data_IF_845057618690
#
_entry.id   IF_845057618690
#
_cell.length_a   1.000
_cell.length_b   1.000
_cell.length_c   1.000
_cell.angle_alpha   90.00
_cell.angle_beta   90.00
_cell.angle_gamma   90.00
#
_symmetry.space_group_name_H-M   'P 1'
#
loop_
_entity.id
_entity.type
_entity.pdbx_description
1 polymer ?
#
# COMPACT_ATOMS: atom_id res chain seq x y z
N UNK A 1 -21.54 -13.20 12.67
CA UNK A 1 -20.21 -11.97 12.90
C UNK A 1 -19.93 -11.73 11.58
N UNK A 2 -19.95 -10.46 11.41
CA UNK A 2 -19.05 -10.20 9.69
C UNK A 2 -17.80 -9.97 10.57
N UNK A 3 -16.97 -11.28 10.21
CA UNK A 3 -15.64 -11.10 10.70
C UNK A 3 -14.85 -9.96 9.79
N UNK A 4 -13.98 -9.73 10.80
CA UNK A 4 -13.00 -8.24 10.29
C UNK A 4 -12.30 -8.22 9.12
N UNK A 5 -13.05 -9.38 8.31
CA UNK A 5 -12.86 -9.18 6.71
C UNK A 5 -13.61 -7.97 5.92
N UNK A 6 -14.41 -7.51 6.72
CA UNK A 6 -16.07 -7.00 6.51
C UNK A 6 -15.65 -5.26 5.73
N UNK A 7 -14.69 -4.58 6.48
CA UNK A 7 -14.79 -3.03 6.02
C UNK A 7 -13.92 -2.56 5.50
N UNK A 8 -12.48 -2.78 5.37
CA UNK A 8 -11.92 -2.56 4.10
C UNK A 8 -12.36 -3.00 3.04
N UNK A 9 -12.84 -4.22 3.13
CA UNK A 9 -13.23 -4.80 1.47
C UNK A 9 -14.94 -4.03 1.06
N UNK A 10 -15.58 -3.74 2.29
CA UNK A 10 -16.74 -3.35 1.59
C UNK A 10 -16.65 -2.04 1.25
N UNK A 11 -15.85 -1.19 1.42
CA UNK A 11 -15.49 0.24 0.97
C UNK A 11 -15.16 0.30 -0.40
N UNK A 12 -14.22 -0.63 -0.67
CA UNK A 12 -13.77 -0.86 -1.97
C UNK A 12 -14.34 -1.07 -3.08
N UNK A 13 -15.26 -2.36 -2.89
CA UNK A 13 -16.47 -2.49 -3.86
C UNK A 13 -17.53 -1.40 -3.55
N UNK A 14 -18.10 -0.55 -2.87
CA UNK A 14 -18.84 0.71 -2.89
C UNK A 14 -18.31 1.26 -3.92
N UNK A 15 -16.88 2.09 -3.56
CA UNK A 15 -16.20 2.87 -4.63
C UNK A 15 -16.39 2.61 -5.96
N UNK A 16 -15.95 1.24 -6.65
CA UNK A 16 -15.72 0.40 -7.92
C UNK A 16 -17.16 0.27 -8.51
N UNK A 17 -18.12 0.24 -7.27
CA UNK A 17 -19.75 0.29 -7.93
C UNK A 17 -20.07 1.29 -8.57
N UNK A 18 -19.52 2.77 -7.47
CA UNK A 18 -19.82 4.07 -8.07
C UNK A 18 -19.21 4.69 -9.30
N UNK A 19 -18.01 3.66 -9.46
CA UNK A 19 -17.37 4.43 -10.66
C UNK A 19 -17.92 3.80 -11.79
N UNK A 20 -19.09 2.61 -11.96
CA UNK A 20 -19.42 1.76 -12.63
C UNK A 20 -20.80 2.42 -13.08
N UNK A 21 -21.63 3.29 -12.14
CA UNK A 21 -22.51 4.17 -12.34
C UNK A 21 -22.42 5.42 -12.69
N UNK A 22 -21.21 6.18 -12.53
CA UNK A 22 -20.46 7.28 -13.17
C UNK A 22 -20.30 6.76 -14.91
N UNK A 23 -19.36 5.81 -15.23
CA UNK A 23 -19.45 5.21 -16.30
C UNK A 23 -20.73 5.28 -16.79
N UNK A 24 -21.61 4.52 -16.58
CA UNK A 24 -23.36 4.49 -17.56
C UNK A 24 -24.20 5.68 -17.26
N UNK A 25 -23.85 6.67 -16.57
CA UNK A 25 -24.28 7.87 -16.64
C UNK A 25 -23.81 8.69 -17.58
N UNK A 26 -22.14 9.09 -17.68
CA UNK A 26 -21.99 9.81 -18.74
C UNK A 26 -21.63 9.36 -19.97
N UNK A 27 -22.84 8.23 -20.21
CA UNK A 27 -22.94 8.28 -21.74
C UNK A 27 -22.48 6.57 -22.37
N UNK A 28 -21.14 5.78 -21.68
CA UNK A 28 -20.26 5.17 -21.96
C UNK A 28 -21.26 3.91 -22.36
N UNK A 29 -21.49 3.47 -23.91
CA UNK A 29 -22.03 2.17 -23.89
C UNK A 29 -21.79 0.63 -22.91
N UNK A 30 -22.78 0.03 -22.45
CA UNK A 30 -22.93 -1.00 -21.45
C UNK A 30 -21.87 -1.80 -22.63
N UNK A 31 -21.24 -2.44 -20.93
CA UNK A 31 -19.73 -3.40 -21.30
C UNK A 31 -18.71 -2.82 -21.40
N UNK A 32 -18.32 -1.43 -21.36
CA UNK A 32 -17.35 -0.89 -21.85
C UNK A 32 -16.32 -0.51 -19.93
N UNK A 33 -17.21 -0.80 -19.33
CA UNK A 33 -16.59 -0.65 -17.67
C UNK A 33 -17.30 -1.31 -16.80
N UNK A 34 -16.84 -2.90 -16.31
CA UNK A 34 -17.43 -3.61 -15.73
C UNK A 34 -17.23 -4.19 -14.23
N UNK A 35 -17.63 -4.25 -12.91
CA UNK A 35 -17.44 -4.76 -11.46
C UNK A 35 -17.44 -5.60 -11.48
N UNK A 36 -16.14 -6.65 -11.24
CA UNK A 36 -16.64 -7.95 -10.57
C UNK A 36 -15.74 -8.15 -9.04
N UNK A 37 -16.48 -8.39 -8.30
CA UNK A 37 -15.74 -8.89 -6.95
C UNK A 37 -15.83 -9.91 -6.69
N UNK A 38 -14.67 -10.97 -6.46
CA UNK A 38 -13.86 -11.89 -6.11
C UNK A 38 -12.68 -11.95 -5.17
N UNK A 39 -12.39 -13.38 -4.81
CA UNK A 39 -11.31 -13.66 -4.67
C UNK A 39 -10.23 -14.00 -5.63
N UNK A 40 -9.30 -15.17 -5.22
CA UNK A 40 -7.95 -15.64 -6.26
C UNK A 40 -8.85 -16.25 -7.24
N UNK A 41 -9.72 -17.17 -7.26
CA UNK A 41 -10.59 -17.74 -7.78
C UNK A 41 -10.77 -16.87 -8.96
N UNK A 42 -11.44 -15.66 -8.98
CA UNK A 42 -12.26 -15.13 -10.30
C UNK A 42 -10.97 -14.43 -10.84
N UNK A 43 -9.65 -14.16 -9.98
CA UNK A 43 -8.98 -13.50 -11.06
C UNK A 43 -8.07 -14.56 -11.83
N UNK A 44 -7.96 -15.54 -11.39
CA UNK A 44 -7.24 -17.07 -11.64
C UNK A 44 -8.23 -17.71 -13.65
N UNK A 45 -9.62 -17.19 -12.93
CA UNK A 45 -10.71 -17.48 -14.47
C UNK A 45 -10.67 -16.08 -15.25
N UNK A 46 -10.51 -14.93 -14.68
CA UNK A 46 -10.02 -14.16 -16.03
C UNK A 46 -8.83 -14.09 -16.80
N UNK A 47 -7.66 -14.28 -15.77
CA UNK A 47 -6.58 -14.60 -16.67
C UNK A 47 -6.53 -16.09 -17.70
N UNK A 48 -7.31 -16.66 -17.26
CA UNK A 48 -7.64 -18.29 -18.30
C UNK A 48 -8.39 -18.14 -19.06
N UNK A 49 -9.44 -16.59 -18.92
CA UNK A 49 -10.44 -16.53 -19.96
C UNK A 49 -9.92 -16.45 -21.66
N UNK A 50 -10.47 -17.62 -22.31
CA UNK A 50 -10.05 -16.58 -23.63
C UNK A 50 -9.96 -15.42 -24.51
N UNK A 51 -10.92 -14.49 -23.66
CA UNK A 51 -11.59 -13.80 -23.97
C UNK A 51 -10.93 -12.29 -23.34
N UNK A 52 -10.22 -13.05 -22.70
CA UNK A 52 -9.80 -11.47 -22.29
C UNK A 52 -7.98 -11.53 -22.61
N UNK A 53 -7.65 -10.27 -23.08
CA UNK A 53 -6.60 -10.64 -23.96
C UNK A 53 -5.38 -9.81 -23.14
N UNK A 54 -5.97 -8.99 -22.22
CA UNK A 54 -4.50 -8.58 -21.02
C UNK A 54 -5.23 -8.16 -19.45
N UNK A 55 -3.81 -8.39 -19.00
CA UNK A 55 -4.44 -8.24 -17.41
C UNK A 55 -3.58 -7.10 -16.68
N UNK A 56 -3.89 -5.82 -16.24
CA UNK A 56 -3.34 -5.42 -15.60
C UNK A 56 -3.14 -5.72 -14.19
N UNK A 57 -2.37 -5.87 -12.80
CA UNK A 57 -2.36 -6.55 -11.60
C UNK A 57 -1.55 -5.25 -11.10
N UNK A 58 -1.98 -5.26 -9.38
CA UNK A 58 -1.07 -4.42 -8.49
C UNK A 58 -1.56 -4.59 -7.46
N UNK A 59 -0.19 -5.74 -6.36
CA UNK A 59 -0.42 -6.27 -5.71
C UNK A 59 0.92 -6.67 -4.64
N UNK A 60 0.58 -8.10 -4.26
CA UNK A 60 1.78 -8.73 -3.40
C UNK A 60 3.06 -9.26 -4.34
N UNK A 61 3.94 -8.99 -4.23
CA UNK A 61 4.93 -9.69 -5.13
C UNK A 61 4.88 -11.25 -5.46
N UNK A 62 4.07 -12.12 -4.58
CA UNK A 62 4.65 -13.29 -4.92
C UNK A 62 2.84 -13.67 -5.99
N UNK A 63 1.89 -12.59 -5.46
CA UNK A 63 0.62 -12.89 -6.42
C UNK A 63 1.06 -12.59 -7.83
N UNK A 64 2.05 -11.36 -8.04
CA UNK A 64 2.25 -11.01 -9.20
C UNK A 64 2.98 -11.88 -10.04
N UNK A 65 4.18 -12.31 -9.78
CA UNK A 65 4.84 -13.87 -10.02
C UNK A 65 4.09 -14.54 -10.73
N UNK A 66 3.29 -15.18 -9.55
CA UNK A 66 1.81 -16.11 -10.13
C UNK A 66 1.26 -15.89 -11.26
N UNK A 67 1.01 -15.27 -11.58
CA UNK A 67 -0.41 -14.28 -12.29
C UNK A 67 0.68 -14.02 -13.85
N UNK A 68 1.96 -13.39 -13.69
CA UNK A 68 2.68 -13.49 -15.16
C UNK A 68 2.99 -14.83 -15.25
N UNK A 69 3.27 -15.78 -14.45
CA UNK A 69 3.31 -17.15 -15.53
C UNK A 69 2.26 -17.57 -15.96
N UNK A 70 0.81 -17.88 -15.10
CA UNK A 70 -0.39 -17.75 -15.22
C UNK A 70 -0.48 -17.42 -16.68
N UNK A 71 -0.35 -15.94 -17.09
CA UNK A 71 -1.13 -15.31 -18.44
C UNK A 71 0.26 -15.83 -19.22
N UNK A 72 1.43 -16.22 -19.38
CA UNK A 72 2.19 -16.90 -20.30
C UNK A 72 1.80 -18.21 -21.09
N UNK A 73 1.35 -18.80 -19.67
CA UNK A 73 0.64 -20.22 -20.31
C UNK A 73 -0.48 -20.14 -20.78
N UNK A 74 -1.43 -19.38 -20.21
CA UNK A 74 -2.71 -19.20 -21.20
C UNK A 74 -2.60 -18.26 -22.49
N UNK A 75 -1.55 -17.54 -22.98
CA UNK A 75 -1.37 -16.40 -23.65
C UNK A 75 -2.36 -15.02 -23.58
N UNK A 76 -2.31 -14.74 -22.15
CA UNK A 76 -2.72 -13.65 -21.83
C UNK A 76 -1.78 -12.49 -21.80
N UNK A 77 -1.66 -11.28 -21.80
CA UNK A 77 -0.91 -10.76 -21.96
C UNK A 77 -1.16 -9.98 -19.97
N UNK A 78 0.01 -9.96 -19.37
CA UNK A 78 -0.05 -9.64 -17.93
C UNK A 78 0.92 -8.60 -17.78
N UNK A 79 0.60 -7.64 -17.11
CA UNK A 79 1.70 -6.78 -16.55
C UNK A 79 1.16 -6.61 -14.90
N UNK A 80 2.13 -6.85 -14.28
CA UNK A 80 1.93 -7.45 -12.82
C UNK A 80 3.35 -6.50 -12.09
N UNK A 81 2.65 -5.65 -11.51
CA UNK A 81 3.23 -4.86 -10.07
C UNK A 81 3.16 -5.41 -8.91
N UNK A 82 4.43 -5.34 -8.56
CA UNK A 82 4.53 -6.15 -6.90
C UNK A 82 5.38 -5.24 -6.21
N UNK A 83 5.11 -5.82 -5.04
CA UNK A 83 5.77 -4.47 -3.37
C UNK A 83 7.17 -3.67 -4.61
N UNK A 84 6.99 -2.83 -3.84
CA UNK A 84 8.62 -2.09 -3.60
C UNK A 84 9.19 -1.58 -1.94
N UNK A 85 10.55 -1.32 -2.27
CA UNK A 85 11.12 -0.84 -1.01
C UNK A 85 11.97 1.17 -1.26
N UNK A 86 10.63 1.79 -1.05
CA UNK A 86 11.05 3.25 -1.20
C UNK A 86 11.97 3.50 -0.75
N UNK A 87 13.11 4.48 -1.26
CA UNK A 87 13.88 5.60 -0.23
C UNK A 87 13.86 6.70 -0.78
N UNK A 88 13.47 7.84 0.24
CA UNK A 88 13.64 8.74 0.06
C UNK A 88 15.35 9.07 0.92
N UNK A 89 15.80 10.05 -0.09
CA UNK A 89 17.39 10.86 0.29
C UNK A 89 17.26 12.07 0.66
N UNK A 90 17.54 12.63 1.95
CA UNK A 90 17.34 13.71 2.12
C UNK A 90 18.70 14.52 2.53
N UNK A 91 19.38 15.38 1.87
CA UNK A 91 20.22 15.96 1.53
C UNK A 91 20.91 16.81 2.47
N UNK A 92 22.36 17.41 2.68
CA UNK A 92 22.61 18.51 3.54
C UNK A 92 21.76 19.98 3.61
N UNK A 93 21.73 20.22 2.46
CA UNK A 93 20.82 21.53 2.24
C UNK A 93 19.76 21.47 2.22
N UNK A 94 18.99 20.77 2.50
CA UNK A 94 17.57 20.07 2.33
C UNK A 94 16.75 21.16 3.35
N UNK A 95 15.52 21.51 2.85
CA UNK A 95 14.52 21.74 4.27
C UNK A 95 13.69 20.80 4.96
N UNK A 96 14.34 21.08 6.49
CA UNK A 96 14.38 19.37 7.22
C UNK A 96 13.11 19.68 7.63
N UNK A 97 12.20 20.94 7.47
CA UNK A 97 11.36 20.77 7.83
C UNK A 97 10.32 20.22 6.71
N UNK A 98 9.98 20.83 6.11
CA UNK A 98 9.53 20.07 4.52
C UNK A 98 9.61 18.48 4.51
N UNK A 99 11.32 18.06 4.58
CA UNK A 99 11.62 17.02 4.76
C UNK A 99 10.94 16.14 6.12
N UNK A 100 11.02 16.14 6.84
CA UNK A 100 9.77 15.55 7.97
C UNK A 100 8.49 15.61 7.58
N UNK A 101 7.69 16.84 6.97
CA UNK A 101 6.43 16.34 6.95
C UNK A 101 6.28 15.69 5.80
N UNK A 102 7.23 15.34 4.66
CA UNK A 102 6.89 14.76 3.32
C UNK A 102 7.28 13.06 3.87
N UNK A 103 8.31 12.77 5.00
CA UNK A 103 8.57 11.48 5.63
C UNK A 103 7.61 10.78 6.15
N UNK A 104 6.90 11.80 7.29
CA UNK A 104 5.40 11.21 8.17
C UNK A 104 4.57 10.94 7.21
N UNK A 105 4.41 11.95 6.34
CA UNK A 105 3.04 11.78 5.56
C UNK A 105 3.53 10.49 4.44
N UNK A 106 4.31 10.26 3.76
CA UNK A 106 4.82 9.41 2.86
C UNK A 106 4.60 8.08 3.88
N UNK A 107 5.31 8.18 4.51
CA UNK A 107 5.41 6.56 5.64
C UNK A 107 4.26 6.05 6.09
N UNK A 108 3.34 6.93 7.12
CA UNK A 108 2.17 6.29 7.63
C UNK A 108 0.94 6.87 7.16
N UNK A 109 1.30 7.47 6.23
CA UNK A 109 -0.16 7.59 5.03
C UNK A 109 -1.08 6.18 4.39
N UNK A 110 -2.54 6.13 5.04
CA UNK A 110 -2.96 5.01 5.22
C UNK A 110 -2.38 3.66 5.99
N UNK A 111 -2.03 3.96 6.96
CA UNK A 111 -0.65 2.98 7.69
C UNK A 111 0.02 2.78 6.91
N UNK A 112 0.93 3.13 6.29
CA UNK A 112 1.98 2.71 4.99
C UNK A 112 1.61 1.71 4.21
N UNK A 113 -0.11 1.46 3.74
CA UNK A 113 -0.60 0.35 3.03
C UNK A 113 -0.38 1.30 1.26
N UNK A 114 0.45 1.69 0.94
CA UNK A 114 0.55 2.71 -0.17
C UNK A 114 1.99 2.05 -1.18
N UNK A 115 1.84 1.43 -2.34
CA UNK A 115 3.09 1.34 -3.33
C UNK A 115 4.30 2.46 -3.13
N UNK A 116 3.92 3.32 -2.74
CA UNK A 116 4.54 4.66 -3.05
C UNK A 116 5.11 4.94 -1.57
N UNK A 117 4.31 4.36 -0.66
CA UNK A 117 5.07 4.68 0.92
C UNK A 117 6.38 4.69 0.97
N UNK A 118 7.05 5.28 1.81
CA UNK A 118 8.38 5.80 2.07
C UNK A 118 8.79 4.53 2.98
N UNK A 119 9.61 3.84 2.98
CA UNK A 119 10.02 2.82 3.72
C UNK A 119 11.45 3.12 4.30
N UNK A 120 12.65 4.02 3.86
CA UNK A 120 13.85 3.97 3.93
C UNK A 120 13.67 5.48 3.88
N UNK A 121 14.53 6.13 5.20
CA UNK A 121 14.92 7.46 4.99
C UNK A 121 16.20 7.60 5.45
N UNK A 122 16.84 7.74 3.71
CA UNK A 122 18.21 8.07 4.48
C UNK A 122 18.91 9.88 4.06
N UNK A 123 19.41 10.38 5.60
CA UNK A 123 19.81 11.32 5.57
C UNK A 123 21.70 11.15 5.55
N UNK A 124 22.10 12.28 4.21
CA UNK A 124 23.45 12.44 4.29
C UNK A 124 23.70 13.70 4.79
N UNK A 125 25.12 13.42 5.63
CA UNK A 125 25.80 13.83 6.65
C UNK A 125 25.26 13.91 7.73
N UNK A 126 25.73 14.99 8.32
CA UNK A 126 25.49 15.08 10.29
C UNK A 126 23.91 15.49 10.14
N UNK A 127 22.88 15.16 9.28
CA UNK A 127 21.67 15.98 9.59
C UNK A 127 20.48 15.13 10.18
N UNK A 128 20.96 13.78 10.28
CA UNK A 128 20.35 12.41 10.53
C UNK A 128 19.74 13.19 12.20
N UNK A 129 20.43 13.73 13.09
CA UNK A 129 19.82 13.73 14.28
C UNK A 129 18.54 14.73 14.56
N UNK A 130 18.89 15.72 13.65
CA UNK A 130 17.91 17.11 13.25
C UNK A 130 16.77 16.50 12.72
N UNK A 131 16.78 15.73 11.72
CA UNK A 131 15.62 15.27 11.18
C UNK A 131 15.00 14.17 11.64
N UNK A 132 15.57 13.51 12.43
CA UNK A 132 14.93 12.80 13.85
C UNK A 132 13.99 13.17 14.49
N UNK A 133 15.03 14.76 15.34
CA UNK A 133 13.97 14.89 16.25
C UNK A 133 12.76 15.91 15.32
N UNK A 134 12.59 16.27 14.03
CA UNK A 134 11.69 16.91 13.62
C UNK A 134 10.37 16.10 13.19
N UNK A 135 11.03 14.91 13.12
CA UNK A 135 9.97 13.57 13.04
C UNK A 135 9.28 12.98 13.76
N UNK A 136 9.88 13.40 14.84
CA UNK A 136 9.20 13.09 16.10
C UNK A 136 8.23 13.90 16.76
N UNK A 137 8.83 14.93 16.73
CA UNK A 137 7.55 16.26 16.61
C UNK A 137 6.09 15.93 16.70
N UNK A 138 6.36 15.70 14.98
CA UNK A 138 5.07 15.50 13.85
C UNK A 138 4.46 14.41 14.62
N UNK A 139 4.75 13.48 14.96
CA UNK A 139 4.12 12.14 15.75
C UNK A 139 3.06 11.46 16.15
N UNK A 140 2.97 13.07 17.04
CA UNK A 140 1.94 12.92 18.29
C UNK A 140 0.80 13.68 17.45
N UNK A 141 1.29 14.33 16.87
CA UNK A 141 -0.27 15.17 15.98
C UNK A 141 -0.57 14.21 15.21
N UNK A 142 -0.90 12.80 15.18
CA UNK A 142 -1.26 12.09 13.92
C UNK A 142 -2.45 11.37 14.78
N UNK A 143 -3.71 11.78 14.74
CA UNK A 143 -5.18 11.64 14.70
C UNK A 143 -5.15 9.91 14.18
N UNK A 144 -4.96 9.25 14.97
CA UNK A 144 -5.63 7.58 14.73
C UNK A 144 -6.63 7.43 15.05
N UNK A 145 -7.61 6.41 13.88
CA UNK A 145 -8.88 6.35 14.60
C UNK A 145 -9.69 5.31 13.62
N UNK A 146 -11.29 5.84 13.52
CA UNK A 146 -11.72 5.18 12.00
C UNK A 146 -12.11 5.82 11.25
N UNK A 147 -12.32 5.51 9.94
CA UNK A 147 -12.41 6.07 8.80
C UNK A 147 -13.53 6.97 8.60
N UNK A 148 -14.46 6.74 9.06
CA UNK A 148 -15.51 7.25 9.31
C UNK A 148 -15.99 8.63 10.19
N UNK A 149 -14.35 8.65 10.64
CA UNK A 149 -14.39 9.96 11.70
C UNK A 149 -13.21 10.98 10.74
N UNK A 150 -14.43 12.32 10.30
CA UNK A 150 -13.11 13.48 9.41
C UNK A 150 -12.22 13.49 10.08
N UNK A 151 -11.64 13.32 11.15
CA UNK A 151 -10.47 14.01 11.97
C UNK A 151 -9.81 13.45 12.38
N UNK A 152 -10.04 12.12 11.40
CA UNK A 152 -8.89 10.97 11.39
C UNK A 152 -7.79 10.62 10.10
N UNK A 153 -6.51 11.06 10.48
CA UNK A 153 -5.42 11.03 9.63
C UNK A 153 -4.64 10.03 9.01
N UNK A 154 -5.19 8.45 10.33
CA UNK A 154 -3.89 6.94 9.97
C UNK A 154 -5.56 6.41 10.68
N UNK A 155 -5.78 5.61 9.25
CA UNK A 155 -6.60 4.26 9.43
C UNK A 155 -6.12 3.22 9.75
N UNK A 156 -6.86 2.33 10.32
CA UNK A 156 -6.28 0.73 10.78
C UNK A 156 -5.75 0.04 10.14
N UNK A 157 -4.75 -1.03 10.16
CA UNK A 157 -4.45 -1.79 9.28
C UNK A 157 -5.83 -2.72 8.60
N UNK A 158 -5.58 -3.07 7.35
CA UNK A 158 -6.60 -3.70 6.75
C UNK A 158 -7.25 -5.75 7.42
N UNK A 159 -5.88 -6.03 8.63
CA UNK A 159 -6.50 -6.95 9.28
C UNK A 159 -5.99 -7.33 10.16
N UNK A 160 -6.02 -8.15 11.18
CA UNK A 160 -5.80 -8.89 12.45
C UNK A 160 -3.98 -9.28 11.89
N UNK A 161 -3.91 -10.39 10.91
CA UNK A 161 -3.28 -10.92 10.67
C UNK A 161 -2.06 -10.16 10.14
N UNK A 162 -2.45 -9.31 9.49
CA UNK A 162 -1.31 -7.76 8.84
C UNK A 162 -0.75 -7.08 9.90
N UNK A 163 -1.42 -6.86 11.32
CA UNK A 163 -1.29 -6.29 12.62
C UNK A 163 -0.08 -7.29 13.54
N UNK A 164 -0.34 -8.57 13.18
CA UNK A 164 0.48 -9.61 14.15
C UNK A 164 1.82 -9.65 13.04
N UNK A 165 1.56 -9.75 11.50
CA UNK A 165 2.91 -9.58 10.89
C UNK A 165 3.53 -8.39 11.06
N UNK A 166 3.12 -7.49 11.36
CA UNK A 166 3.97 -5.66 10.90
C UNK A 166 4.57 -5.77 12.96
N UNK A 167 3.85 -6.34 13.86
CA UNK A 167 4.35 -6.60 15.05
C UNK A 167 5.77 -7.72 15.20
N UNK A 168 5.79 -8.65 14.44
CA UNK A 168 7.01 -9.73 14.40
C UNK A 168 7.84 -9.22 14.02
N UNK A 169 7.76 -8.07 12.81
CA UNK A 169 8.86 -7.05 12.35
C UNK A 169 9.80 -6.24 13.41
N UNK A 170 8.56 -5.98 13.97
CA UNK A 170 8.91 -4.58 14.93
C UNK A 170 10.02 -5.66 15.54
N UNK A 171 9.12 -6.71 16.49
CA UNK A 171 9.77 -7.00 17.52
C UNK A 171 11.32 -7.98 17.18
N UNK A 172 11.29 -8.18 16.09
CA UNK A 172 12.60 -8.73 15.26
C UNK A 172 13.55 -7.53 15.46
N UNK A 173 13.43 -6.44 14.92
CA UNK A 173 14.39 -5.30 15.00
C UNK A 173 14.85 -4.84 16.37
N UNK A 174 13.99 -5.32 17.59
CA UNK A 174 14.02 -5.05 18.79
C UNK A 174 15.12 -5.95 19.46
N UNK A 175 14.76 -7.61 19.14
CA UNK A 175 15.79 -8.75 19.08
C UNK A 175 16.86 -8.87 18.30
N UNK A 176 17.10 -8.42 17.39
CA UNK A 176 18.33 -8.89 16.85
C UNK A 176 19.48 -8.16 16.93
N UNK A 177 20.61 -7.97 17.67
CA UNK A 177 21.67 -7.31 17.51
C UNK A 177 21.92 -6.34 15.96
N UNK A 178 21.19 -6.59 14.94
CA UNK A 178 21.39 -6.24 13.51
C UNK A 178 21.48 -4.57 13.44
N UNK A 179 21.21 -3.58 14.90
CA UNK A 179 21.34 -2.38 15.24
C UNK A 179 22.38 -2.23 15.53
N UNK A 180 23.31 -2.57 15.72
CA UNK A 180 24.72 -2.85 16.49
C UNK A 180 25.44 -2.83 14.91
N UNK A 181 25.50 -3.89 14.20
CA UNK A 181 26.46 -3.99 13.30
C UNK A 181 26.52 -2.77 12.30
N UNK A 182 26.19 -1.90 12.41
CA UNK A 182 25.97 -0.56 11.50
C UNK A 182 26.74 0.82 12.03
N UNK A 183 27.56 0.50 13.09
CA UNK A 183 28.79 1.38 13.65
C UNK A 183 29.95 0.90 13.62
N UNK A 184 30.70 0.26 12.56
CA UNK A 184 31.88 0.71 12.31
C UNK A 184 32.73 1.32 10.79
#
# INVERSE_FOLDING_TARGET
>A
PIGSRGLGDVYKRQISRLYADIFKESGFPDGCYNVLNGGKDIVQQLVCHEKVAGLAFIGSTPVAKSLKILGVENNTKVQALGGGKNHMIVLPDADLNMSADAAVSASFGAAGQRCMAVSVVVAVGDIADELIDKIKERMPSLVMGKTDNPDTQLGPVISKENKDRIYSFICLLYTSDAADEVVS
#
